data_IF_682820443870
#
_entry.id   IF_682820443870
#
_cell.length_a   1.000
_cell.length_b   1.000
_cell.length_c   1.000
_cell.angle_alpha   90.00
_cell.angle_beta   90.00
_cell.angle_gamma   90.00
#
_symmetry.space_group_name_H-M   'P 1'
#
loop_
_entity.id
_entity.type
_entity.pdbx_description
1 polymer ?
#
# COMPACT_ATOMS: atom_id res chain seq x y z
N UNK A 1 -5.96 1.20 58.38
CA UNK A 1 -5.01 2.09 58.45
C UNK A 1 -4.86 3.12 57.45
N UNK A 2 -5.79 4.69 58.04
CA UNK A 2 -5.09 5.41 58.35
C UNK A 2 -5.08 6.61 56.93
N UNK A 3 -6.11 7.21 56.85
CA UNK A 3 -6.16 9.05 57.03
C UNK A 3 -5.35 9.70 56.67
N UNK A 4 -6.02 10.53 55.69
CA UNK A 4 -6.74 11.81 55.22
C UNK A 4 -5.93 12.84 55.57
N UNK A 5 -5.74 13.70 54.52
CA UNK A 5 -5.21 15.79 54.64
C UNK A 5 -5.82 15.99 53.20
N UNK A 6 -6.63 16.60 52.78
CA UNK A 6 -6.96 17.87 53.81
C UNK A 6 -7.14 18.87 52.70
N UNK A 7 -8.27 20.18 52.52
CA UNK A 7 -8.08 21.16 52.31
C UNK A 7 -8.89 21.40 50.94
N UNK A 8 -10.44 21.49 50.86
CA UNK A 8 -10.69 22.79 49.62
C UNK A 8 -10.12 24.24 50.18
N UNK A 9 -9.67 24.78 49.37
CA UNK A 9 -9.48 26.49 49.72
C UNK A 9 -9.56 26.86 47.89
N UNK A 10 -10.46 27.58 48.11
CA UNK A 10 -11.36 27.73 46.55
C UNK A 10 -10.74 29.66 46.61
N UNK A 11 -9.86 29.74 45.69
CA UNK A 11 -9.55 31.70 45.39
C UNK A 11 -9.23 31.46 43.98
N UNK A 12 -10.19 31.97 43.19
CA UNK A 12 -9.28 32.63 41.61
C UNK A 12 -8.94 33.97 41.68
N UNK A 13 -8.03 34.11 40.87
CA UNK A 13 -8.41 35.15 40.06
C UNK A 13 -7.73 35.03 38.63
N UNK A 14 -8.90 35.02 37.66
CA UNK A 14 -9.09 35.79 36.56
C UNK A 14 -7.47 36.13 35.89
N UNK A 15 -7.23 35.45 34.71
CA UNK A 15 -5.80 35.71 34.36
C UNK A 15 -6.93 35.64 32.88
N UNK A 16 -6.62 36.67 32.25
CA UNK A 16 -7.62 36.92 30.45
C UNK A 16 -6.42 36.28 29.70
N UNK A 17 -6.94 35.78 28.98
CA UNK A 17 -6.43 35.14 27.65
C UNK A 17 -7.38 34.22 26.71
N UNK A 18 -7.93 35.38 26.04
CA UNK A 18 -8.89 34.88 25.37
C UNK A 18 -7.98 35.00 23.67
N UNK A 19 -7.47 33.58 23.73
CA UNK A 19 -6.60 32.86 22.45
C UNK A 19 -8.11 32.85 21.45
N UNK A 20 -8.01 33.49 20.37
CA UNK A 20 -9.21 33.12 19.15
C UNK A 20 -8.69 31.24 19.03
N UNK A 21 -10.02 30.74 19.44
CA UNK A 21 -9.74 29.06 19.23
C UNK A 21 -9.37 28.77 17.52
N UNK A 22 -8.46 27.96 17.80
CA UNK A 22 -7.56 27.18 17.06
C UNK A 22 -8.80 26.49 16.02
N UNK A 23 -9.31 26.90 14.98
CA UNK A 23 -10.26 25.75 14.20
C UNK A 23 -9.70 24.37 14.32
N UNK A 24 -10.51 23.49 14.75
CA UNK A 24 -9.92 22.15 14.44
C UNK A 24 -10.14 21.87 12.77
N UNK A 25 -8.85 22.19 12.29
CA UNK A 25 -7.97 21.98 10.72
C UNK A 25 -8.73 20.43 10.66
N UNK A 26 -9.95 20.23 9.62
CA UNK A 26 -10.77 18.67 9.89
C UNK A 26 -9.70 17.58 9.64
N UNK A 27 -10.12 16.73 10.38
CA UNK A 27 -9.58 15.68 10.19
C UNK A 27 -9.70 15.32 8.88
N UNK A 28 -8.44 14.63 8.35
CA UNK A 28 -8.11 14.14 7.04
C UNK A 28 -9.04 12.59 7.12
N UNK A 29 -10.40 12.84 5.85
CA UNK A 29 -11.09 11.92 5.83
C UNK A 29 -10.35 11.06 4.84
N UNK A 30 -9.00 10.63 4.50
CA UNK A 30 -8.83 9.76 4.24
C UNK A 30 -8.70 8.70 4.91
N UNK A 31 -9.37 7.31 4.81
CA UNK A 31 -9.70 6.09 5.27
C UNK A 31 -8.42 5.40 5.23
N UNK A 32 -7.89 5.10 6.78
CA UNK A 32 -6.65 4.37 6.84
C UNK A 32 -7.05 3.08 6.64
N UNK A 33 -5.92 2.43 5.62
CA UNK A 33 -6.82 1.36 5.40
C UNK A 33 -7.60 1.05 3.80
N UNK A 34 -7.29 1.07 2.94
CA UNK A 34 -7.36 -0.06 1.89
C UNK A 34 -7.62 -1.44 2.30
N UNK A 35 -8.62 -2.43 2.99
CA UNK A 35 -8.44 -2.89 3.82
C UNK A 35 -8.48 -4.27 2.78
N UNK A 36 -6.95 -4.80 3.12
CA UNK A 36 -7.22 -6.19 1.94
C UNK A 36 -8.50 -7.05 2.33
N UNK A 37 -8.98 -6.65 1.35
CA UNK A 37 -10.28 -7.76 1.87
C UNK A 37 -9.44 -9.39 1.63
N UNK A 38 -9.85 -10.19 1.92
CA UNK A 38 -9.80 -11.44 1.81
C UNK A 38 -10.40 -11.89 0.53
N UNK A 39 -11.01 -11.03 -0.52
CA UNK A 39 -11.15 -11.36 -1.60
C UNK A 39 -10.20 -12.46 -1.96
N UNK A 40 -10.98 -13.09 -2.68
CA UNK A 40 -10.16 -14.72 -3.48
C UNK A 40 -9.03 -13.90 -4.19
N UNK A 41 -7.83 -15.02 -4.28
CA UNK A 41 -6.83 -14.49 -5.18
C UNK A 41 -7.01 -14.41 -6.36
N UNK A 42 -7.05 -12.93 -6.62
CA UNK A 42 -6.85 -12.87 -8.05
C UNK A 42 -6.27 -13.96 -9.13
N UNK A 43 -6.82 -14.60 -10.16
CA UNK A 43 -6.91 -15.58 -11.17
C UNK A 43 -5.62 -15.05 -11.81
N UNK A 44 -4.05 -15.02 -10.76
CA UNK A 44 -2.92 -14.41 -11.46
C UNK A 44 -2.00 -15.82 -12.57
N UNK A 45 -2.54 -17.19 -12.47
CA UNK A 45 -1.99 -18.02 -13.38
C UNK A 45 -2.44 -17.66 -14.36
N UNK A 46 -4.07 -17.75 -14.86
CA UNK A 46 -4.54 -17.12 -15.80
C UNK A 46 -4.01 -16.08 -16.27
N UNK A 47 -4.46 -15.11 -15.80
CA UNK A 47 -3.30 -13.86 -15.79
C UNK A 47 -2.41 -13.72 -16.87
N UNK A 48 -1.07 -15.07 -16.26
CA UNK A 48 0.28 -15.13 -16.54
C UNK A 48 -0.06 -16.00 -18.10
N UNK A 49 -0.78 -16.56 -18.54
CA UNK A 49 -0.95 -17.54 -19.55
C UNK A 49 -1.61 -16.74 -20.32
N UNK A 50 -2.23 -15.59 -20.07
CA UNK A 50 -3.37 -14.96 -21.20
C UNK A 50 -2.50 -14.70 -22.50
N UNK A 51 -3.16 -14.70 -23.95
CA UNK A 51 -2.90 -14.66 -24.96
C UNK A 51 -1.53 -13.09 -25.11
N UNK A 52 -2.29 -12.35 -24.60
CA UNK A 52 -1.95 -10.47 -24.83
C UNK A 52 -0.85 -10.95 -23.72
N UNK A 53 -0.75 -11.42 -22.62
CA UNK A 53 0.83 -11.40 -21.93
C UNK A 53 1.93 -12.31 -22.60
N UNK A 54 1.68 -13.17 -23.05
CA UNK A 54 2.38 -13.69 -23.77
C UNK A 54 2.85 -13.36 -25.03
N UNK A 55 2.35 -13.00 -26.05
CA UNK A 55 2.66 -12.25 -26.85
C UNK A 55 3.43 -10.76 -26.82
N UNK A 56 3.35 -10.21 -25.57
CA UNK A 56 4.13 -9.06 -24.56
C UNK A 56 5.25 -9.28 -24.60
N UNK A 57 5.20 -10.65 -23.83
CA UNK A 57 6.43 -11.56 -22.76
C UNK A 57 7.36 -11.91 -24.39
N UNK A 58 6.72 -12.37 -25.15
CA UNK A 58 7.48 -12.94 -26.72
C UNK A 58 8.10 -11.77 -27.15
N UNK A 59 7.48 -10.35 -27.74
CA UNK A 59 8.38 -9.47 -27.92
C UNK A 59 9.96 -8.88 -27.22
N UNK A 60 8.99 -8.86 -25.79
CA UNK A 60 10.52 -8.41 -25.11
C UNK A 60 11.66 -9.16 -24.82
N UNK A 61 11.54 -10.74 -24.95
CA UNK A 61 12.93 -11.48 -24.81
C UNK A 61 12.91 -11.07 -26.25
N UNK A 62 12.58 -11.79 -27.61
CA UNK A 62 13.28 -10.77 -28.81
C UNK A 62 14.04 -9.84 -28.81
N UNK A 63 13.40 -8.73 -28.14
CA UNK A 63 13.89 -6.95 -28.40
C UNK A 63 15.09 -7.43 -27.17
N UNK A 64 15.68 -8.19 -26.39
CA UNK A 64 16.84 -8.41 -25.23
C UNK A 64 18.13 -8.94 -25.94
N UNK A 65 17.76 -10.15 -26.85
CA UNK A 65 18.82 -10.46 -27.71
C UNK A 65 19.83 -11.55 -26.91
N UNK A 66 19.30 -11.85 -25.53
CA UNK A 66 20.35 -12.50 -24.82
C UNK A 66 21.10 -13.77 -24.68
N UNK A 67 21.86 -14.31 -24.95
CA UNK A 67 22.75 -15.70 -25.20
C UNK A 67 21.41 -16.66 -24.25
N UNK A 68 21.92 -17.82 -25.79
CA UNK A 68 20.95 -18.84 -25.14
C UNK A 68 21.42 -19.75 -23.69
N UNK A 69 20.09 -20.43 -22.99
CA UNK A 69 20.27 -21.11 -22.05
C UNK A 69 21.30 -22.27 -22.09
N UNK A 70 21.23 -23.29 -21.59
CA UNK A 70 21.75 -24.24 -20.57
C UNK A 70 21.12 -25.34 -22.21
N UNK A 71 19.96 -25.60 -22.60
CA UNK A 71 19.38 -25.81 -23.61
C UNK A 71 19.90 -25.44 -24.71
N UNK A 72 20.74 -24.56 -25.39
CA UNK A 72 21.20 -23.61 -26.37
C UNK A 72 20.31 -23.34 -27.69
N UNK A 73 18.90 -23.45 -26.87
CA UNK A 73 18.10 -22.58 -27.67
C UNK A 73 17.97 -21.32 -27.68
N UNK A 74 17.80 -20.52 -29.00
CA UNK A 74 18.09 -19.19 -29.70
C UNK A 74 16.41 -18.74 -29.51
N UNK A 75 16.44 -17.50 -29.31
CA UNK A 75 15.37 -16.01 -29.76
C UNK A 75 14.91 -16.88 -30.41
N UNK A 76 15.36 -17.02 -31.32
CA UNK A 76 14.45 -16.87 -32.75
C UNK A 76 13.44 -18.22 -32.86
N UNK A 77 14.26 -19.00 -32.68
CA UNK A 77 13.40 -20.52 -32.24
C UNK A 77 12.28 -20.38 -31.11
N UNK A 78 12.22 -19.08 -30.43
CA UNK A 78 11.40 -19.26 -29.38
C UNK A 78 9.42 -19.34 -30.34
N UNK A 79 9.54 -18.72 -31.33
CA UNK A 79 8.48 -18.55 -32.55
C UNK A 79 7.97 -19.96 -32.57
N UNK A 80 8.37 -20.60 -32.35
CA UNK A 80 7.26 -22.30 -32.70
C UNK A 80 6.99 -22.79 -31.52
N UNK A 81 6.83 -22.24 -30.83
CA UNK A 81 6.24 -22.25 -29.18
C UNK A 81 5.14 -21.71 -28.43
N UNK A 82 5.00 -20.85 -29.32
CA UNK A 82 3.73 -19.70 -28.74
C UNK A 82 2.33 -19.94 -29.83
#
# INVERSE_FOLDING_TARGET
MKAESGADTATHPEGQGQYPGSQPVGVETIPASSSWTKAEPAPLMEAVVDKANMERAYRRVVANKGAPGADGMTVHQLADHL
#
